data_IF_755719871927
#
_entry.id   IF_755719871927
#
_cell.length_a   1.000
_cell.length_b   1.000
_cell.length_c   1.000
_cell.angle_alpha   90.00
_cell.angle_beta   90.00
_cell.angle_gamma   90.00
#
_symmetry.space_group_name_H-M   'P 1'
#
loop_
_entity.id
_entity.type
_entity.pdbx_description
1 polymer ?
#
# COMPACT_ATOMS: atom_id res chain seq x y z
N UNK A 1 -5.55 16.41 -10.97
CA UNK A 1 -6.03 16.77 -9.63
C UNK A 1 -5.80 15.56 -8.82
N UNK A 2 -5.39 16.28 -7.71
CA UNK A 2 -4.57 15.29 -6.17
C UNK A 2 -5.70 15.13 -5.39
N UNK A 3 -5.63 13.56 -4.70
CA UNK A 3 -7.33 13.15 -3.84
C UNK A 3 -6.45 13.13 -2.42
N UNK A 4 -7.52 13.05 -1.72
CA UNK A 4 -7.50 12.26 -0.24
C UNK A 4 -8.24 11.10 -1.04
N UNK A 5 -7.26 9.99 -0.72
CA UNK A 5 -8.37 8.55 -0.93
C UNK A 5 -8.04 7.98 1.28
N UNK A 6 -9.29 6.82 0.76
CA UNK A 6 -9.06 5.81 2.07
C UNK A 6 -8.82 4.93 1.08
N UNK A 7 -7.31 3.98 2.24
CA UNK A 7 -7.78 2.28 1.61
C UNK A 7 -8.55 1.52 1.92
N UNK A 8 -8.61 0.96 1.68
CA UNK A 8 -9.69 -0.26 2.44
C UNK A 8 -9.11 -1.45 3.26
N UNK A 9 -7.92 -1.10 3.41
CA UNK A 9 -6.83 -1.90 4.03
C UNK A 9 -7.28 -1.17 5.94
N UNK A 10 -7.74 -0.15 5.75
CA UNK A 10 -8.23 1.12 7.32
C UNK A 10 -9.05 -0.14 7.67
N UNK A 11 -9.85 -0.92 6.56
CA UNK A 11 -11.06 -1.77 7.65
C UNK A 11 -10.78 -3.27 7.24
N UNK A 12 -9.50 -3.50 7.27
CA UNK A 12 -9.18 -5.03 6.88
C UNK A 12 -9.84 -6.44 7.61
N UNK A 13 -10.63 -5.46 8.88
CA UNK A 13 -10.85 -6.16 10.24
C UNK A 13 -12.70 -6.35 10.03
N UNK A 14 -13.20 -5.88 8.81
CA UNK A 14 -14.38 -5.45 8.31
C UNK A 14 -14.65 -6.15 7.48
N UNK A 15 -13.48 -6.47 6.37
CA UNK A 15 -13.98 -6.54 4.71
C UNK A 15 -13.67 -8.00 4.59
N UNK A 16 -13.87 -9.25 5.32
CA UNK A 16 -13.33 -10.57 5.62
C UNK A 16 -11.72 -10.78 5.44
N UNK A 17 -11.83 -12.31 5.36
CA UNK A 17 -10.11 -13.04 5.32
C UNK A 17 -9.24 -12.07 4.29
N UNK A 18 -8.11 -11.90 5.04
CA UNK A 18 -7.05 -11.38 3.84
C UNK A 18 -6.21 -12.70 3.37
N UNK A 19 -6.40 -12.97 2.23
CA UNK A 19 -5.89 -13.70 1.25
C UNK A 19 -3.83 -13.83 1.13
N UNK A 20 -3.41 -13.88 1.64
CA UNK A 20 -1.78 -13.86 1.50
C UNK A 20 -1.90 -15.03 0.58
N UNK A 21 -0.61 -14.89 -0.06
CA UNK A 21 -0.28 -16.18 -0.95
C UNK A 21 1.47 -15.96 -0.61
N UNK A 22 1.63 -17.52 -0.52
CA UNK A 22 3.18 -17.74 0.68
C UNK A 22 4.10 -19.05 -0.76
N UNK A 23 5.05 -18.83 -1.39
CA UNK A 23 5.46 -19.74 -1.89
C UNK A 23 6.46 -20.82 -1.35
N UNK A 24 6.24 -22.24 -1.63
CA UNK A 24 6.89 -22.93 -0.62
C UNK A 24 8.54 -22.93 -1.38
N UNK A 25 9.21 -23.98 -0.93
CA UNK A 25 10.97 -24.35 -1.54
C UNK A 25 10.32 -25.13 -2.84
N UNK A 26 9.24 -25.96 -2.43
CA UNK A 26 9.11 -26.89 -4.02
C UNK A 26 8.87 -25.76 -5.35
N UNK A 27 8.30 -24.76 -4.75
CA UNK A 27 7.44 -23.52 -6.00
C UNK A 27 6.16 -23.68 -6.38
N UNK A 28 5.72 -24.37 -5.00
CA UNK A 28 3.97 -24.51 -4.96
C UNK A 28 3.60 -23.09 -4.31
N UNK A 29 2.56 -22.60 -4.53
CA UNK A 29 1.94 -21.67 -3.94
C UNK A 29 1.09 -21.85 -3.02
N UNK A 30 0.98 -21.45 -1.53
CA UNK A 30 -0.05 -21.97 -0.69
C UNK A 30 -0.82 -20.47 -0.25
N UNK A 31 -2.14 -20.56 -0.14
CA UNK A 31 -2.90 -19.26 0.18
C UNK A 31 -3.05 -19.74 1.56
N UNK A 32 -2.56 -18.93 2.55
CA UNK A 32 -3.24 -18.57 3.95
C UNK A 32 -4.04 -17.05 4.21
N UNK A 33 -4.54 -17.67 4.93
CA UNK A 33 -6.03 -16.79 5.11
C UNK A 33 -6.06 -16.25 6.85
N UNK A 34 -5.74 -14.82 6.77
CA UNK A 34 -5.98 -14.34 8.30
C UNK A 34 -7.34 -14.13 8.00
N UNK A 35 -8.02 -15.20 9.21
CA UNK A 35 -9.56 -15.25 9.05
C UNK A 35 -10.35 -13.56 9.35
N UNK A 36 -10.94 -12.68 9.04
CA UNK A 36 -11.20 -11.54 9.74
C UNK A 36 -12.84 -12.00 9.44
N UNK A 37 -13.95 -11.29 9.80
CA UNK A 37 -15.27 -11.23 9.42
C UNK A 37 -15.79 -10.59 8.11
N UNK A 38 -16.79 -11.03 7.72
CA UNK A 38 -17.22 -10.08 6.27
C UNK A 38 -18.28 -9.12 7.26
N UNK A 39 -18.05 -7.93 7.67
CA UNK A 39 -19.28 -7.41 8.23
C UNK A 39 -19.01 -6.34 7.26
N UNK A 40 -18.25 -6.00 5.79
CA UNK A 40 -18.68 -4.57 5.38
C UNK A 40 -18.00 -5.47 4.16
N UNK A 41 -18.83 -4.88 3.09
CA UNK A 41 -18.68 -5.20 1.47
C UNK A 41 -17.54 -4.24 0.93
N UNK A 42 -16.94 -4.02 -0.01
CA UNK A 42 -16.49 -3.24 -0.67
C UNK A 42 -17.59 -2.35 -1.15
N UNK A 43 -18.81 -2.41 -1.79
CA UNK A 43 -19.92 -1.28 -1.83
C UNK A 43 -20.26 -0.23 -0.98
N UNK A 44 -20.29 -1.06 0.17
CA UNK A 44 -20.38 -0.59 1.65
C UNK A 44 -19.43 0.53 1.80
N UNK A 45 -17.82 0.21 1.67
CA UNK A 45 -17.28 0.73 1.79
C UNK A 45 -16.87 1.78 1.31
N UNK A 46 -17.17 1.77 -0.12
CA UNK A 46 -16.77 2.54 -1.06
C UNK A 46 -18.18 3.87 -0.63
N UNK A 47 -19.39 3.64 -0.34
CA UNK A 47 -20.70 4.73 0.04
C UNK A 47 -20.16 5.22 1.77
N UNK A 48 -19.64 4.33 2.21
CA UNK A 48 -19.03 4.73 3.50
C UNK A 48 -17.71 5.91 3.56
N UNK A 49 -16.54 5.39 3.14
CA UNK A 49 -15.75 6.42 2.81
C UNK A 49 -16.05 7.62 2.00
N UNK A 50 -17.11 7.79 1.30
CA UNK A 50 -17.24 9.33 0.54
C UNK A 50 -18.11 9.81 2.11
N UNK A 51 -19.24 8.73 2.31
CA UNK A 51 -20.17 9.67 3.54
C UNK A 51 -19.57 10.19 5.08
N UNK A 52 -18.33 9.09 5.53
CA UNK A 52 -18.18 9.61 6.97
C UNK A 52 -16.47 9.97 6.56
N UNK A 53 -16.36 9.58 5.75
CA UNK A 53 -14.53 10.57 5.64
C UNK A 53 -14.91 11.56 4.54
N UNK A 54 -15.46 11.33 3.62
CA UNK A 54 -15.60 13.12 2.81
C UNK A 54 -14.40 12.93 1.61
N UNK A 55 -14.22 11.40 1.30
CA UNK A 55 -13.40 11.97 0.36
C UNK A 55 -13.54 11.38 -1.11
N UNK A 56 -13.67 11.07 -2.29
CA UNK A 56 -13.52 11.05 -3.61
C UNK A 56 -12.81 9.85 -4.14
N UNK A 57 -12.07 9.33 -3.74
CA UNK A 57 -11.03 8.46 -3.82
C UNK A 57 -11.12 7.30 -3.11
N UNK A 58 -10.59 6.41 -3.42
CA UNK A 58 -10.80 4.81 -2.99
C UNK A 58 -9.53 3.92 -3.53
N UNK A 59 -9.05 3.51 -2.39
CA UNK A 59 -8.08 1.76 -3.03
C UNK A 59 -8.80 0.54 -2.21
N UNK A 60 -8.67 -0.17 -3.25
CA UNK A 60 -8.89 -1.51 -3.18
C UNK A 60 -7.61 -2.62 -3.43
N UNK A 61 -7.54 -3.09 -2.10
CA UNK A 61 -6.21 -3.83 -1.85
C UNK A 61 -6.89 -5.41 -2.58
N UNK A 62 -6.06 -5.58 -3.07
CA UNK A 62 -6.04 -7.23 -3.57
C UNK A 62 -6.36 -8.29 -2.98
N UNK A 63 -5.42 -8.12 -2.03
CA UNK A 63 -5.72 -9.53 -0.95
C UNK A 63 -7.12 -9.82 0.07
N UNK A 64 -8.00 -8.67 -0.03
CA UNK A 64 -9.63 -8.35 0.14
C UNK A 64 -10.73 -8.73 -0.69
N UNK A 65 -10.13 -9.32 -1.96
CA UNK A 65 -10.96 -9.98 -3.10
C UNK A 65 -11.23 -10.51 -2.54
N UNK A 66 -12.95 -11.29 -2.63
CA UNK A 66 -13.22 -12.82 -2.36
C UNK A 66 -13.34 -13.26 -3.52
N UNK A 67 -13.60 -12.73 -5.03
CA UNK A 67 -13.41 -12.61 -5.86
C UNK A 67 -13.13 -11.83 -7.15
N UNK A 68 -12.57 -12.55 -8.32
CA UNK A 68 -12.21 -11.71 -9.63
C UNK A 68 -12.57 -12.17 -10.81
N UNK A 69 -14.23 -12.88 -10.57
CA UNK A 69 -14.97 -13.35 -11.98
C UNK A 69 -15.52 -11.49 -12.20
N UNK A 70 -15.74 -11.59 -13.94
CA UNK A 70 -16.08 -10.25 -14.49
C UNK A 70 -17.16 -9.87 -13.71
N UNK A 71 -18.30 -10.47 -13.59
CA UNK A 71 -19.59 -9.93 -12.79
C UNK A 71 -19.29 -9.33 -12.01
N UNK A 72 -18.91 -9.33 -11.13
CA UNK A 72 -18.02 -9.35 -9.17
C UNK A 72 -17.61 -7.67 -9.65
N UNK A 73 -16.65 -7.64 -10.32
CA UNK A 73 -15.87 -6.69 -10.97
C UNK A 73 -16.87 -5.29 -12.11
N UNK A 74 -17.72 -5.84 -12.81
CA UNK A 74 -18.45 -4.78 -13.05
C UNK A 74 -19.46 -4.58 -11.75
N UNK A 75 -20.01 -5.02 -10.69
CA UNK A 75 -20.28 -4.80 -9.83
C UNK A 75 -19.69 -3.61 -9.08
N UNK A 76 -18.90 -3.68 -9.15
CA UNK A 76 -17.61 -2.98 -8.17
C UNK A 76 -17.09 -1.29 -8.72
N UNK A 77 -17.36 -1.71 -10.44
CA UNK A 77 -17.23 -0.51 -11.17
C UNK A 77 -18.39 0.03 -11.12
N UNK A 78 -19.70 -0.40 -11.00
CA UNK A 78 -21.05 0.41 -10.77
C UNK A 78 -20.88 1.07 -9.24
N UNK A 79 -20.57 0.32 -8.56
CA UNK A 79 -20.78 1.25 -7.66
C UNK A 79 -19.99 2.25 -6.90
N UNK A 80 -18.52 2.28 -7.42
CA UNK A 80 -17.95 3.68 -7.52
C UNK A 80 -18.36 4.39 -8.35
N UNK A 81 -18.95 4.28 -9.50
CA UNK A 81 -19.75 5.41 -10.39
C UNK A 81 -20.89 5.67 -9.77
N UNK A 82 -21.65 5.05 -9.02
CA UNK A 82 -23.14 5.36 -8.85
C UNK A 82 -22.65 6.22 -7.45
N UNK A 83 -21.74 5.81 -7.06
CA UNK A 83 -20.66 7.13 -5.22
C UNK A 83 -20.04 8.21 -5.71
N UNK A 84 -19.90 8.15 -7.09
CA UNK A 84 -19.22 9.16 -7.81
C UNK A 84 -17.73 9.03 -7.68
N UNK A 85 -17.23 8.25 -6.85
CA UNK A 85 -15.91 7.93 -6.29
C UNK A 85 -14.61 7.11 -7.54
N UNK A 86 -13.78 7.87 -7.22
CA UNK A 86 -12.60 6.97 -7.73
C UNK A 86 -12.01 5.84 -7.33
N UNK A 87 -10.93 5.50 -8.28
CA UNK A 87 -10.50 4.12 -7.94
C UNK A 87 -9.15 4.88 -8.07
N UNK A 88 -8.01 5.18 -6.95
CA UNK A 88 -6.98 6.00 -7.02
C UNK A 88 -5.59 4.67 -7.31
N UNK A 89 -5.58 4.22 -6.64
CA UNK A 89 -4.51 2.57 -6.45
C UNK A 89 -5.25 0.88 -6.24
N UNK A 90 -4.55 0.19 -6.89
CA UNK A 90 -4.52 -1.36 -6.57
C UNK A 90 -3.63 -2.02 -5.75
N UNK A 91 -3.48 -1.63 -4.83
CA UNK A 91 -2.48 -2.64 -4.15
C UNK A 91 -2.28 -3.99 -4.36
N UNK A 92 -1.18 -4.42 -4.71
CA UNK A 92 -1.26 -5.77 -5.39
C UNK A 92 0.05 -6.52 -4.41
N UNK A 93 -0.58 -7.67 -3.25
CA UNK A 93 0.40 -8.39 -2.60
C UNK A 93 0.82 -9.84 -2.64
N UNK A 94 1.04 -9.99 -4.12
CA UNK A 94 1.22 -11.11 -4.41
C UNK A 94 2.31 -11.14 -5.25
N UNK A 95 3.33 -12.59 -4.84
CA UNK A 95 4.51 -12.82 -5.79
C UNK A 95 5.71 -12.06 -5.38
N UNK A 96 6.84 -12.28 -5.34
CA UNK A 96 8.05 -12.17 -4.62
C UNK A 96 9.21 -11.65 -6.36
N UNK A 97 9.35 -10.85 -6.26
CA UNK A 97 9.67 -9.70 -7.57
C UNK A 97 11.83 -9.91 -7.22
N UNK A 98 11.91 -10.17 -6.18
CA UNK A 98 13.07 -10.21 -5.24
C UNK A 98 13.70 -11.42 -5.18
N UNK A 99 12.99 -12.78 -5.73
CA UNK A 99 13.50 -14.02 -5.61
C UNK A 99 14.40 -14.33 -6.51
N UNK A 100 15.43 -14.87 -6.71
CA UNK A 100 16.96 -15.46 -7.64
C UNK A 100 16.24 -15.91 -8.55
N UNK A 101 15.47 -16.65 -8.52
CA UNK A 101 14.68 -18.28 -9.30
C UNK A 101 14.04 -17.24 -10.29
N UNK A 102 14.50 -17.08 -11.82
CA UNK A 102 13.62 -16.72 -12.56
C UNK A 102 12.27 -16.92 -13.15
N UNK A 103 12.40 -18.41 -13.35
CA UNK A 103 10.83 -19.24 -13.25
C UNK A 103 9.72 -18.45 -12.44
N UNK A 104 10.06 -18.58 -11.18
CA UNK A 104 9.35 -18.17 -9.98
C UNK A 104 8.87 -16.81 -10.59
N UNK A 105 9.96 -15.35 -10.66
CA UNK A 105 9.98 -14.66 -10.79
C UNK A 105 8.84 -14.27 -11.62
N UNK A 106 8.77 -14.83 -13.22
CA UNK A 106 8.18 -14.85 -14.34
C UNK A 106 6.76 -15.33 -14.17
N UNK A 107 6.87 -16.15 -13.32
CA UNK A 107 5.12 -16.96 -13.10
C UNK A 107 4.14 -15.42 -12.49
N UNK A 108 5.35 -14.99 -11.08
CA UNK A 108 4.67 -13.86 -10.40
C UNK A 108 4.12 -12.90 -11.04
N UNK A 109 5.04 -12.16 -11.85
CA UNK A 109 4.97 -11.29 -13.49
C UNK A 109 3.26 -11.98 -13.80
N UNK A 110 3.32 -12.78 -14.42
CA UNK A 110 2.32 -13.18 -15.04
C UNK A 110 1.13 -12.80 -14.03
N UNK A 111 0.95 -13.27 -12.64
CA UNK A 111 -0.24 -13.20 -12.53
C UNK A 111 -0.53 -11.72 -11.29
N UNK A 112 0.62 -11.24 -11.54
CA UNK A 112 0.76 -9.49 -10.99
C UNK A 112 -0.01 -8.44 -12.31
N UNK A 113 0.48 -8.95 -13.42
CA UNK A 113 -0.62 -8.49 -15.00
C UNK A 113 -1.60 -9.12 -14.88
N UNK A 114 -2.39 -10.19 -14.15
CA UNK A 114 -4.12 -10.45 -14.58
C UNK A 114 -4.63 -9.13 -13.26
N UNK A 115 -3.96 -8.72 -12.52
CA UNK A 115 -4.47 -7.91 -11.44
C UNK A 115 -3.93 -6.45 -12.19
N UNK A 116 -3.40 -6.21 -13.03
CA UNK A 116 -3.35 -5.07 -13.73
C UNK A 116 -4.85 -4.84 -14.71
N UNK A 117 -5.07 -5.85 -14.96
CA UNK A 117 -6.67 -5.95 -16.22
C UNK A 117 -7.25 -5.50 -14.77
N UNK A 118 -7.77 -6.02 -13.76
CA UNK A 118 -8.88 -5.80 -12.96
C UNK A 118 -8.56 -4.80 -12.87
N UNK A 119 -7.86 -3.94 -12.09
CA UNK A 119 -7.48 -2.34 -11.77
C UNK A 119 -7.97 -1.40 -12.99
N UNK A 120 -7.37 -1.53 -14.12
CA UNK A 120 -8.31 -0.97 -15.35
C UNK A 120 -9.79 -0.90 -15.37
N UNK A 121 -9.77 -2.39 -15.24
CA UNK A 121 -11.66 -2.29 -15.58
C UNK A 121 -12.45 -1.55 -14.03
N UNK A 122 -11.32 -1.40 -13.19
CA UNK A 122 -11.86 -0.73 -11.94
C UNK A 122 -11.90 0.88 -12.00
N UNK A 123 -10.79 1.54 -13.46
CA UNK A 123 -10.72 2.43 -13.88
C UNK A 123 -9.46 3.00 -12.24
N UNK A 124 -8.87 1.89 -12.08
CA UNK A 124 -7.76 2.85 -11.48
C UNK A 124 -6.44 3.47 -12.04
N UNK A 125 -6.00 4.54 -11.43
CA UNK A 125 -4.86 5.73 -11.89
C UNK A 125 -3.63 5.12 -11.47
N UNK A 126 -3.09 4.15 -10.40
CA UNK A 126 -1.82 3.26 -10.31
C UNK A 126 -2.70 1.86 -9.91
N UNK A 127 -1.34 1.05 -10.22
CA UNK A 127 -0.93 -0.19 -9.28
C UNK A 127 0.15 0.00 -8.52
N UNK A 128 0.30 -0.98 -7.49
CA UNK A 128 1.30 -0.97 -6.49
C UNK A 128 1.49 -2.16 -6.33
N UNK A 129 3.22 -2.73 -6.31
CA UNK A 129 3.47 -4.10 -6.02
C UNK A 129 4.54 -3.56 -5.10
N UNK A 130 4.80 -4.54 -4.18
CA UNK A 130 6.07 -4.61 -3.37
C UNK A 130 7.73 -5.17 -4.52
N UNK A 131 8.90 -4.76 -3.98
CA UNK A 131 9.88 -5.07 -4.67
C UNK A 131 10.89 -6.32 -4.25
N UNK A 132 9.82 -7.06 -3.23
CA UNK A 132 10.24 -8.12 -2.97
C UNK A 132 8.83 -8.98 -2.02
N UNK A 133 9.14 -10.12 -1.35
CA UNK A 133 8.52 -10.21 -0.25
C UNK A 133 8.26 -9.13 1.18
N UNK A 134 7.47 -8.93 1.20
CA UNK A 134 6.87 -7.38 2.97
C UNK A 134 8.22 -8.46 3.56
N UNK A 135 8.73 -6.72 4.09
CA UNK A 135 9.90 -7.09 4.70
C UNK A 135 11.16 -7.93 4.71
N UNK A 136 11.07 -8.40 3.30
CA UNK A 136 12.32 -9.60 3.04
C UNK A 136 13.54 -8.51 2.76
N UNK A 137 14.63 -9.03 2.75
CA UNK A 137 15.84 -8.82 2.25
C UNK A 137 16.72 -8.66 0.77
N UNK A 138 16.57 -8.17 -0.30
CA UNK A 138 16.22 -8.50 -1.49
C UNK A 138 18.10 -8.49 -2.08
N UNK A 139 18.70 -9.43 -2.39
CA UNK A 139 19.78 -9.97 -2.68
C UNK A 139 20.60 -9.23 -3.31
N UNK A 140 21.82 -8.39 -4.00
CA UNK A 140 22.58 -8.40 -4.47
C UNK A 140 22.69 -9.47 -6.14
N UNK A 141 22.47 -10.57 -6.07
CA UNK A 141 21.88 -11.36 -7.31
C UNK A 141 20.74 -11.40 -7.54
N UNK A 142 19.55 -11.09 -6.92
CA UNK A 142 18.51 -11.00 -7.43
C UNK A 142 18.13 -9.72 -8.17
N UNK A 143 19.47 -8.18 -7.89
CA UNK A 143 18.79 -7.24 -8.51
C UNK A 143 18.46 -7.19 -9.62
N UNK A 144 19.47 -7.83 -11.07
CA UNK A 144 19.37 -7.47 -12.00
C UNK A 144 17.84 -7.83 -12.41
N UNK A 145 16.97 -9.15 -11.47
CA UNK A 145 16.31 -9.83 -12.51
C UNK A 145 14.83 -9.17 -11.37
N UNK A 146 14.99 -8.57 -10.27
CA UNK A 146 14.41 -7.53 -10.17
C UNK A 146 13.96 -6.34 -10.95
N UNK A 147 14.79 -5.70 -11.24
CA UNK A 147 15.06 -4.28 -12.51
C UNK A 147 14.17 -4.69 -13.83
N UNK A 148 14.39 -6.15 -14.00
CA UNK A 148 14.31 -6.48 -15.25
C UNK A 148 12.89 -6.72 -15.26
N UNK A 149 12.05 -7.29 -14.22
CA UNK A 149 10.82 -7.74 -14.18
C UNK A 149 10.09 -6.37 -13.66
N UNK A 150 10.21 -5.26 -12.85
CA UNK A 150 9.77 -4.15 -12.61
C UNK A 150 9.48 -3.26 -13.80
N UNK A 151 10.86 -3.52 -14.87
CA UNK A 151 10.30 -3.15 -16.12
C UNK A 151 9.12 -3.53 -17.23
N UNK A 152 9.22 -4.84 -17.13
CA UNK A 152 8.29 -5.86 -17.72
C UNK A 152 6.59 -5.50 -17.24
N UNK A 153 7.02 -5.07 -16.34
CA UNK A 153 5.57 -4.65 -15.49
C UNK A 153 5.01 -3.11 -15.66
N UNK A 154 6.20 -2.13 -15.54
CA UNK A 154 6.08 -1.41 -15.82
C UNK A 154 5.58 -0.64 -17.30
N UNK A 155 6.17 -1.29 -18.27
CA UNK A 155 5.58 -1.31 -19.66
C UNK A 155 4.64 -1.68 -19.62
N UNK A 156 4.00 -3.46 -18.95
CA UNK A 156 2.62 -3.56 -19.16
C UNK A 156 1.34 -2.56 -18.37
N UNK A 157 1.98 -2.11 -17.47
CA UNK A 157 0.97 -0.97 -16.81
C UNK A 157 0.61 0.34 -18.06
N UNK A 158 1.96 0.58 -18.20
CA UNK A 158 1.72 2.22 -19.01
C UNK A 158 1.08 1.79 -20.54
N UNK A 159 0.83 0.93 -20.90
CA UNK A 159 -0.02 0.22 -22.18
C UNK A 159 -1.49 -0.18 -21.52
N UNK A 160 -1.80 -0.32 -20.34
CA UNK A 160 -3.38 -0.09 -20.56
C UNK A 160 -3.68 1.17 -19.49
N UNK A 161 -2.72 2.07 -19.32
CA UNK A 161 -3.09 3.88 -18.88
C UNK A 161 -2.70 3.62 -17.39
N UNK A 162 -2.03 2.73 -16.94
CA UNK A 162 -2.11 2.80 -15.46
C UNK A 162 -0.44 3.21 -15.34
N UNK A 163 -0.15 3.68 -14.05
CA UNK A 163 1.18 3.52 -13.63
C UNK A 163 1.08 2.74 -12.52
N UNK A 164 2.84 2.19 -12.93
CA UNK A 164 3.61 1.29 -12.03
C UNK A 164 3.99 1.76 -10.64
N UNK A 165 3.75 1.83 -9.11
CA UNK A 165 4.33 2.17 -8.15
C UNK A 165 4.70 0.97 -7.11
N UNK A 166 6.17 0.88 -6.57
CA UNK A 166 6.68 -0.04 -5.80
C UNK A 166 6.63 0.88 -4.56
N UNK A 167 6.48 0.30 -3.18
CA UNK A 167 6.44 0.56 -1.87
C UNK A 167 7.19 0.35 -1.34
N UNK A 168 7.91 1.22 -0.12
CA UNK A 168 8.64 0.74 1.17
C UNK A 168 7.40 0.06 2.33
N UNK A 169 7.89 -1.30 2.06
CA UNK A 169 7.20 -2.13 2.71
C UNK A 169 7.83 -3.20 4.07
N UNK A 170 9.09 -2.42 4.48
CA UNK A 170 9.97 -2.75 5.31
C UNK A 170 11.08 -3.58 4.94
N UNK A 171 11.62 -4.29 5.77
CA UNK A 171 13.47 -4.82 4.70
C UNK A 171 13.95 -3.95 4.23
N UNK A 172 14.41 -4.19 3.26
CA UNK A 172 15.30 -3.75 2.28
C UNK A 172 14.47 -2.99 1.43
N UNK A 173 13.16 -3.33 1.25
CA UNK A 173 12.57 -1.57 0.34
C UNK A 173 11.77 -0.34 1.36
N UNK A 174 12.39 -0.19 2.73
CA UNK A 174 12.21 0.68 3.24
C UNK A 174 13.58 1.53 3.58
N UNK A 175 14.22 1.47 2.53
CA UNK A 175 15.69 2.28 2.50
C UNK A 175 15.87 3.02 1.48
N UNK A 176 15.83 4.06 1.33
CA UNK A 176 15.94 5.25 0.09
C UNK A 176 17.64 4.84 -0.76
N UNK A 177 18.21 4.14 0.14
CA UNK A 177 19.56 3.61 -0.44
C UNK A 177 19.31 2.43 -1.38
N UNK A 178 18.09 1.78 -1.16
CA UNK A 178 17.84 0.85 -2.12
C UNK A 178 16.61 1.18 -3.45
N UNK A 179 15.62 1.78 -2.91
CA UNK A 179 14.25 2.73 -3.63
C UNK A 179 14.46 3.36 -4.86
N UNK A 180 15.66 4.64 -4.56
CA UNK A 180 15.54 5.84 -5.25
C UNK A 180 16.88 4.66 -6.01
N UNK A 181 18.15 4.05 -6.29
CA UNK A 181 18.45 3.36 -7.42
C UNK A 181 18.13 2.16 -7.88
N UNK A 182 16.65 2.03 -7.55
CA UNK A 182 15.96 0.64 -8.02
C UNK A 182 14.92 1.75 -8.89
N UNK A 183 14.44 2.63 -8.37
CA UNK A 183 13.72 3.60 -9.55
C UNK A 183 14.49 4.00 -10.93
N UNK A 184 15.65 4.57 -10.21
CA UNK A 184 16.42 5.22 -11.30
C UNK A 184 16.90 4.23 -12.81
N UNK A 185 17.04 2.64 -11.53
CA UNK A 185 17.42 1.17 -12.69
C UNK A 185 16.06 1.29 -13.63
N UNK A 186 15.21 0.53 -13.31
CA UNK A 186 13.73 0.72 -13.72
C UNK A 186 13.69 1.71 -15.01
N UNK A 187 13.36 2.93 -14.64
CA UNK A 187 13.41 4.75 -15.38
C UNK A 187 11.87 5.33 -14.62
N UNK A 188 12.16 6.14 -14.70
CA UNK A 188 11.21 7.49 -13.63
C UNK A 188 9.67 7.10 -14.77
N UNK A 189 9.68 7.04 -16.10
CA UNK A 189 8.98 6.83 -17.00
C UNK A 189 7.75 5.43 -16.51
N UNK A 190 8.77 4.34 -16.20
CA UNK A 190 7.94 3.35 -15.49
C UNK A 190 7.34 3.11 -14.21
N UNK A 191 8.65 3.69 -13.10
CA UNK A 191 8.33 3.15 -11.54
C UNK A 191 8.31 4.78 -11.19
N UNK A 192 6.92 4.99 -10.28
CA UNK A 192 6.86 5.41 -9.03
C UNK A 192 6.97 5.02 -7.78
N UNK A 193 7.20 5.53 -6.99
CA UNK A 193 6.99 5.38 -5.70
C UNK A 193 6.50 6.11 -4.85
N UNK A 194 5.38 4.84 -4.08
CA UNK A 194 4.47 4.67 -2.95
C UNK A 194 5.48 5.12 -1.64
N UNK A 195 5.13 6.23 -1.44
CA UNK A 195 5.83 6.51 -0.07
C UNK A 195 4.74 6.32 1.45
N UNK A 196 5.11 5.26 1.82
CA UNK A 196 4.24 4.74 3.23
C UNK A 196 5.40 5.25 4.30
N UNK A 197 4.11 6.17 5.30
CA UNK A 197 4.84 6.85 6.32
C UNK A 197 4.97 6.01 7.50
N UNK A 198 4.44 5.05 7.89
CA UNK A 198 4.54 4.36 8.75
C UNK A 198 5.25 2.56 8.60
N UNK A 199 5.61 2.10 7.35
CA UNK A 199 6.57 0.84 6.82
C UNK A 199 7.64 1.02 6.13
N UNK A 200 8.33 1.47 7.94
CA UNK A 200 9.65 1.75 8.34
C UNK A 200 10.18 0.86 9.39
N UNK A 201 11.16 0.24 9.80
CA UNK A 201 11.72 -0.45 10.69
C UNK A 201 12.05 1.13 12.08
N UNK A 202 11.16 0.50 12.86
CA UNK A 202 10.92 -0.82 13.62
C UNK A 202 9.52 -0.81 13.85
N UNK A 203 8.77 -0.25 12.78
CA UNK A 203 6.92 -0.07 13.04
C UNK A 203 6.73 -0.90 12.60
N UNK A 204 6.98 -1.46 11.50
CA UNK A 204 6.56 -2.78 10.56
C UNK A 204 6.46 -4.00 11.21
N UNK A 205 7.78 -4.27 12.23
CA UNK A 205 8.04 -5.32 13.12
C UNK A 205 6.91 -5.20 14.25
N UNK A 206 6.80 -4.46 14.34
CA UNK A 206 5.65 -3.68 15.61
C UNK A 206 4.19 -4.40 15.44
N UNK A 207 4.10 -3.59 14.24
CA UNK A 207 2.78 -4.09 13.32
C UNK A 207 2.39 -5.46 13.40
N UNK A 208 3.57 -6.15 12.89
CA UNK A 208 3.86 -7.71 12.27
C UNK A 208 3.44 -8.47 13.87
N UNK A 209 4.38 -8.00 14.92
CA UNK A 209 3.80 -8.39 16.14
C UNK A 209 2.50 -8.42 16.98
N UNK A 210 1.37 -7.06 16.61
CA UNK A 210 0.63 -6.71 16.87
C UNK A 210 -0.17 -7.58 16.47
N UNK A 211 -0.26 -7.87 14.79
CA UNK A 211 -1.01 -8.45 14.16
C UNK A 211 -1.41 -9.92 14.25
N UNK A 212 0.24 -10.55 14.76
CA UNK A 212 0.52 -11.72 15.32
C UNK A 212 -0.30 -12.25 16.43
N UNK A 213 -0.71 -11.16 17.48
CA UNK A 213 -0.78 -11.14 18.92
C UNK A 213 0.68 -11.69 19.26
N UNK A 214 1.73 -11.48 19.57
CA UNK A 214 2.84 -11.56 19.86
C UNK A 214 3.44 -10.59 20.43
N UNK A 215 3.59 -10.53 21.62
CA UNK A 215 4.81 -8.99 22.97
C UNK A 215 5.59 -8.44 22.54
N UNK A 216 5.86 -7.06 22.00
CA UNK A 216 6.41 -6.54 21.41
C UNK A 216 6.93 -5.36 22.41
N UNK A 217 7.94 -4.94 22.34
CA UNK A 217 8.37 -3.60 22.95
C UNK A 217 8.20 -2.52 22.19
N UNK A 218 7.36 -1.71 22.83
CA UNK A 218 6.73 -0.51 21.87
C UNK A 218 7.54 1.08 22.35
N UNK A 219 7.84 0.77 23.29
CA UNK A 219 8.04 2.45 24.54
C UNK A 219 9.60 2.70 23.95
N UNK A 220 9.82 4.11 23.78
CA UNK A 220 11.10 4.54 23.90
C UNK A 220 11.85 4.64 22.60
N UNK A 221 11.24 4.12 21.30
CA UNK A 221 11.35 4.28 20.10
C UNK A 221 11.97 4.96 19.40
N UNK A 222 13.51 4.91 18.71
CA UNK A 222 13.97 5.69 18.12
C UNK A 222 13.32 5.92 16.46
N UNK A 223 12.49 6.77 16.73
CA UNK A 223 11.39 6.78 14.93
C UNK A 223 12.72 8.50 14.23
N UNK A 224 14.03 8.79 14.79
CA UNK A 224 14.64 9.66 13.93
C UNK A 224 14.98 8.92 12.42
N UNK A 225 15.53 7.52 12.45
CA UNK A 225 15.82 7.22 10.69
C UNK A 225 14.94 7.09 10.05
N UNK A 226 13.88 6.62 10.72
CA UNK A 226 12.23 6.88 9.28
C UNK A 226 12.09 8.03 9.28
N UNK A 227 12.31 9.10 9.73
CA UNK A 227 12.26 10.58 9.52
C UNK A 227 12.79 11.37 8.26
N UNK A 228 14.31 10.62 8.91
CA UNK A 228 15.34 10.88 7.74
C UNK A 228 14.90 10.17 6.80
N UNK A 229 14.65 8.95 6.67
CA UNK A 229 14.29 8.31 5.32
C UNK A 229 13.02 9.06 4.42
N UNK A 230 12.08 9.46 5.23
CA UNK A 230 10.67 9.76 4.97
C UNK A 230 11.47 11.59 4.09
N UNK A 231 11.84 12.39 4.55
CA UNK A 231 12.76 13.47 4.05
C UNK A 231 13.68 13.24 2.66
N UNK A 232 13.98 11.78 2.36
CA UNK A 232 14.80 11.46 0.98
C UNK A 232 14.03 11.32 0.65
N UNK A 233 12.99 10.64 0.54
CA UNK A 233 12.10 9.56 -0.43
C UNK A 233 10.66 10.45 -0.60
N UNK A 234 9.91 11.44 0.04
CA UNK A 234 9.18 12.46 -0.52
C UNK A 234 9.15 13.31 -1.56
N UNK A 235 10.34 13.49 -2.01
CA UNK A 235 10.29 14.28 -2.93
C UNK A 235 10.28 13.52 -4.74
N UNK A 236 10.74 12.63 -4.19
CA UNK A 236 10.43 11.50 -5.22
C UNK A 236 9.22 10.22 -5.39
N UNK A 237 8.64 10.84 -4.33
CA UNK A 237 6.72 10.22 -3.96
C UNK A 237 5.87 10.84 -5.53
N UNK A 238 5.50 9.31 -5.94
CA UNK A 238 3.95 9.36 -6.87
C UNK A 238 3.13 9.12 -5.82
N UNK A 239 2.42 8.46 -4.73
CA UNK A 239 1.65 8.36 -4.21
C UNK A 239 2.32 8.79 -2.42
N UNK A 240 1.38 9.09 -1.71
CA UNK A 240 1.71 9.04 0.10
C UNK A 240 0.57 7.76 0.66
N UNK A 241 0.73 7.26 1.35
CA UNK A 241 0.19 6.29 2.20
C UNK A 241 0.30 6.81 3.75
N UNK A 242 -0.63 7.98 4.08
CA UNK A 242 -0.62 8.54 5.61
C UNK A 242 -1.15 7.47 6.55
N UNK A 243 -0.19 6.60 6.81
CA UNK A 243 -0.46 5.35 8.02
C UNK A 243 -0.39 5.83 8.97
N UNK A 244 -1.30 5.19 10.11
CA UNK A 244 -0.88 5.11 11.42
C UNK A 244 -1.27 3.88 11.60
N UNK A 245 -0.51 3.77 13.19
CA UNK A 245 -1.20 2.21 13.68
C UNK A 245 -1.18 2.41 15.04
N UNK A 246 -1.82 1.69 16.04
CA UNK A 246 -2.16 1.85 17.39
C UNK A 246 -0.67 2.06 18.31
N UNK A 247 -0.95 3.25 19.06
CA UNK A 247 -0.01 4.04 19.85
C UNK A 247 0.26 3.14 20.57
N UNK A 248 2.06 3.32 20.97
CA UNK A 248 2.43 2.34 22.46
C UNK A 248 1.88 2.57 23.34
N UNK A 249 2.36 1.54 24.13
CA UNK A 249 2.15 1.33 25.57
C UNK A 249 1.78 2.55 26.28
N UNK A 250 2.88 3.46 26.35
CA UNK A 250 2.63 4.61 26.79
C UNK A 250 2.08 5.81 26.45
N UNK A 251 0.81 5.39 25.17
CA UNK A 251 0.36 6.67 24.90
C UNK A 251 0.95 7.60 23.68
N UNK A 252 2.56 6.77 22.96
CA UNK A 252 3.22 7.64 22.03
C UNK A 252 2.70 7.13 20.56
N UNK A 253 2.20 8.13 19.85
CA UNK A 253 1.71 8.06 18.34
C UNK A 253 2.86 7.33 17.62
N UNK A 254 2.22 6.44 16.89
CA UNK A 254 3.23 5.14 16.23
C UNK A 254 2.72 5.67 14.63
N UNK A 255 3.49 6.20 13.19
CA UNK A 255 4.71 7.10 14.01
C UNK A 255 3.34 8.62 14.45
N UNK A 256 3.98 9.76 14.96
CA UNK A 256 3.46 10.67 14.64
C UNK A 256 3.33 11.21 13.48
N UNK A 257 2.06 11.47 13.25
CA UNK A 257 1.52 11.32 12.09
C UNK A 257 2.08 13.19 11.38
N UNK A 258 1.31 14.27 12.14
CA UNK A 258 1.54 15.46 12.11
C UNK A 258 2.99 15.88 11.52
N UNK A 259 3.82 15.37 12.16
CA UNK A 259 5.79 15.44 12.34
C UNK A 259 5.85 14.86 10.77
N UNK A 260 5.52 13.86 10.48
CA UNK A 260 6.00 13.00 9.12
C UNK A 260 4.94 13.61 8.04
N UNK A 261 3.60 13.74 8.13
CA UNK A 261 3.00 15.00 7.15
C UNK A 261 4.13 16.19 6.73
N UNK A 262 4.43 16.95 7.79
CA UNK A 262 5.08 18.16 7.82
C UNK A 262 6.19 17.82 6.94
N UNK A 263 7.08 16.72 7.17
CA UNK A 263 8.35 16.44 6.13
C UNK A 263 7.92 16.99 4.84
N UNK A 264 6.95 16.02 4.52
CA UNK A 264 6.49 15.54 3.27
C UNK A 264 5.63 17.04 2.76
N UNK A 265 5.32 17.57 3.46
CA UNK A 265 4.71 19.35 2.71
C UNK A 265 5.78 20.07 2.53
N UNK A 266 7.13 19.97 3.29
CA UNK A 266 8.07 20.52 3.50
C UNK A 266 9.05 20.53 1.93
N UNK A 267 8.90 19.05 1.63
CA UNK A 267 9.71 18.10 0.22
C UNK A 267 8.87 19.09 -1.04
N UNK A 268 7.76 19.76 -0.84
CA UNK A 268 7.02 20.66 -2.11
C UNK A 268 5.91 19.41 -3.10
N UNK A 269 5.70 18.67 -1.96
CA UNK A 269 4.58 16.78 -2.73
C UNK A 269 3.61 17.49 -2.30
N UNK A 270 3.11 17.45 -3.97
CA UNK A 270 1.33 18.12 -4.11
C UNK A 270 0.77 16.76 -4.90
N UNK A 271 1.07 15.46 -4.50
CA UNK A 271 0.21 14.40 -5.44
C UNK A 271 -0.75 14.07 -4.39
N UNK A 272 -1.42 13.12 -4.57
CA UNK A 272 -2.68 12.38 -3.69
C UNK A 272 -2.16 11.60 -2.90
N UNK A 273 -3.22 11.78 -1.33
CA UNK A 273 -2.70 10.94 -0.41
C UNK A 273 -3.58 9.99 0.00
N UNK A 274 -3.31 8.94 0.21
CA UNK A 274 -4.37 8.03 0.50
C UNK A 274 -4.12 7.52 2.01
N UNK A 275 -5.40 7.47 2.66
CA UNK A 275 -4.97 7.10 4.77
C UNK A 275 -5.01 5.54 4.44
N UNK A 276 -4.24 5.37 5.29
CA UNK A 276 -4.22 4.09 6.04
C UNK A 276 -4.43 3.72 7.13
N UNK A 277 -5.55 2.81 8.32
CA UNK A 277 -5.54 2.75 9.28
C UNK A 277 -4.75 0.77 9.74
N UNK A 278 -3.98 0.24 10.49
CA UNK A 278 -3.49 -0.51 10.59
C UNK A 278 -3.70 -0.73 11.93
N UNK A 279 -4.25 -0.18 12.97
CA UNK A 279 -4.45 -0.63 14.10
C UNK A 279 -5.26 -2.24 14.58
N UNK A 280 -5.81 -2.09 15.83
CA UNK A 280 -6.40 -3.17 16.53
C UNK A 280 -7.61 -2.19 17.60
N UNK A 281 -7.01 -1.46 17.76
CA UNK A 281 -7.77 -0.66 18.99
C UNK A 281 -8.41 0.66 18.36
N UNK A 282 -10.13 0.61 19.02
CA UNK A 282 -11.19 1.71 18.33
C UNK A 282 -11.85 1.32 16.91
N UNK A 283 -12.56 2.08 17.03
CA UNK A 283 -13.62 2.24 15.36
C UNK A 283 -12.78 2.65 14.38
N UNK A 284 -12.25 1.59 13.89
CA UNK A 284 -11.79 2.06 12.46
C UNK A 284 -11.96 3.02 11.56
N UNK A 285 -13.68 3.30 11.41
CA UNK A 285 -13.71 4.60 10.62
C UNK A 285 -13.50 6.41 11.68
N UNK A 286 -13.16 6.29 13.12
CA UNK A 286 -13.45 7.18 13.99
C UNK A 286 -11.51 7.36 13.15
N UNK A 287 -11.03 6.21 13.38
CA UNK A 287 -9.37 6.71 13.62
C UNK A 287 -9.36 6.78 11.85
N UNK A 288 -9.61 6.64 10.77
CA UNK A 288 -9.19 7.16 9.91
C UNK A 288 -10.19 8.59 9.62
N UNK A 289 -11.24 8.82 9.94
CA UNK A 289 -11.43 10.23 10.03
C UNK A 289 -10.48 11.26 11.08
N UNK A 290 -9.91 10.84 11.79
CA UNK A 290 -8.82 11.49 12.50
C UNK A 290 -7.67 11.57 11.57
N UNK A 291 -7.28 10.54 10.89
CA UNK A 291 -6.48 10.64 9.84
C UNK A 291 -6.33 11.58 8.83
N UNK A 292 -7.58 11.70 8.00
CA UNK A 292 -7.97 12.66 7.24
C UNK A 292 -8.17 13.77 7.75
N UNK A 293 -8.58 14.13 9.18
CA UNK A 293 -8.76 15.45 9.51
C UNK A 293 -6.93 15.97 9.61
N UNK A 294 -5.59 14.92 10.05
CA UNK A 294 -4.87 15.80 9.97
C UNK A 294 -4.05 15.68 8.59
N UNK A 295 -4.45 14.85 7.77
CA UNK A 295 -4.10 15.23 6.17
C UNK A 295 -4.19 16.77 6.07
N UNK A 296 -5.62 16.66 6.27
CA UNK A 296 -6.26 18.16 5.33
C UNK A 296 -5.79 19.52 6.21
N UNK A 297 -5.08 19.10 7.30
CA UNK A 297 -4.39 20.63 8.37
C UNK A 297 -3.32 21.01 7.33
N UNK A 298 -2.71 19.87 6.38
CA UNK A 298 -0.93 19.87 6.23
C UNK A 298 -1.40 20.30 4.94
N UNK A 299 -2.94 19.62 4.21
CA UNK A 299 -2.87 19.43 2.32
C UNK A 299 -4.27 20.05 2.32
N UNK A 300 -4.47 21.36 2.25
CA UNK A 300 -5.97 21.60 2.28
C UNK A 300 -6.39 21.95 0.85
N UNK A 301 -5.76 21.09 0.12
CA UNK A 301 -5.88 21.39 -1.60
C UNK A 301 -6.43 20.14 -2.23
N UNK A 302 -6.37 18.82 -1.48
CA UNK A 302 -6.86 17.24 -1.32
C UNK A 302 -8.44 17.66 -1.54
N UNK A 303 -8.65 17.07 -2.48
CA UNK A 303 -10.45 16.71 -2.98
C UNK A 303 -11.14 15.47 -1.86
#
# INVERSE_FOLDING_TARGET
>A
MSYLAVSSFSLHKALGPLRLEMRREDGTLDDLLIDFPRTLTFEEFIGQARDTVGVKAVELCQLQFDSAVPERIEHLRAALDEAGMRMLTMPIDIGDLGHVNAAWRADDEARIKNWFTIAKQLGASYVRVNAGSPGSVVTQDAWAGLVASLRSLGDAANSMGLRLLVENHGGTSSSPEFLLPLQAAVGLDRLGILLDLGNFDPLVGISHARFTNTDVEDTGIDLEPMYAAIARLAPHATLIHAKSVDPARDGTPLPDLPRALSIVAASGYTGSISIEWEGRLGDPWERTCAIAATVRQQFPHLQ
#
